data_IF_293310820647
#
_entry.id   IF_293310820647
#
_cell.length_a   1.000
_cell.length_b   1.000
_cell.length_c   1.000
_cell.angle_alpha   90.00
_cell.angle_beta   90.00
_cell.angle_gamma   90.00
#
_symmetry.space_group_name_H-M   'P 1'
#
loop_
_entity.id
_entity.type
_entity.pdbx_description
1 polymer ?
#
# COMPACT_ATOMS: atom_id res chain seq x y z
N UNK A 1 -60.52 -24.10 -24.15
CA UNK A 1 -58.92 -23.92 -24.24
C UNK A 1 -58.06 -24.42 -22.65
N UNK A 2 -57.02 -25.00 -23.21
CA UNK A 2 -56.08 -25.54 -22.31
C UNK A 2 -55.03 -24.97 -22.20
N UNK A 3 -54.11 -23.83 -21.46
CA UNK A 3 -52.96 -23.43 -21.21
C UNK A 3 -51.92 -24.24 -20.42
N UNK A 4 -51.05 -25.38 -21.48
CA UNK A 4 -50.09 -25.75 -20.57
C UNK A 4 -48.39 -24.83 -20.06
N UNK A 5 -48.77 -24.89 -19.31
CA UNK A 5 -46.94 -23.72 -18.12
C UNK A 5 -46.34 -24.98 -18.66
N UNK A 6 -45.47 -24.44 -19.41
CA UNK A 6 -43.64 -25.12 -19.47
C UNK A 6 -43.02 -24.67 -18.51
N UNK A 7 -43.37 -26.11 -17.21
CA UNK A 7 -42.64 -25.76 -15.65
C UNK A 7 -40.97 -26.29 -16.35
N UNK A 8 -40.73 -26.59 -18.04
CA UNK A 8 -39.15 -26.62 -18.06
C UNK A 8 -38.38 -25.44 -18.18
N UNK A 9 -38.55 -24.55 -18.44
CA UNK A 9 -37.68 -23.51 -18.68
C UNK A 9 -37.36 -22.56 -17.13
N UNK A 10 -37.88 -23.00 -15.84
CA UNK A 10 -37.05 -22.35 -14.91
C UNK A 10 -36.47 -23.42 -14.60
N UNK A 11 -36.00 -24.43 -14.85
CA UNK A 11 -35.74 -25.83 -14.09
C UNK A 11 -34.32 -25.20 -15.01
N UNK A 12 -34.08 -25.23 -16.30
CA UNK A 12 -33.21 -25.00 -16.68
C UNK A 12 -31.73 -24.06 -16.85
N UNK A 13 -32.70 -22.81 -16.17
CA UNK A 13 -31.96 -21.41 -15.53
C UNK A 13 -31.48 -21.73 -14.44
N UNK A 14 -31.86 -22.56 -13.31
CA UNK A 14 -31.56 -22.45 -12.33
C UNK A 14 -30.43 -23.91 -12.32
N UNK A 15 -30.66 -24.81 -13.34
CA UNK A 15 -29.33 -25.94 -13.60
C UNK A 15 -28.16 -24.79 -13.98
N UNK A 16 -28.17 -23.90 -14.81
CA UNK A 16 -27.46 -23.47 -16.11
C UNK A 16 -26.28 -22.17 -14.36
N UNK A 17 -27.42 -21.68 -13.61
CA UNK A 17 -27.09 -20.78 -12.79
C UNK A 17 -26.05 -21.43 -11.31
N UNK A 18 -26.37 -22.85 -11.32
CA UNK A 18 -25.60 -23.27 -10.49
C UNK A 18 -24.06 -23.80 -10.99
N UNK A 19 -24.10 -24.51 -12.29
CA UNK A 19 -23.09 -24.69 -12.74
C UNK A 19 -22.42 -23.41 -13.28
N UNK A 20 -22.40 -22.33 -13.57
CA UNK A 20 -21.97 -20.96 -13.64
C UNK A 20 -21.54 -20.58 -12.22
N UNK A 21 -22.21 -20.55 -11.34
CA UNK A 21 -22.23 -20.05 -10.28
C UNK A 21 -20.89 -20.46 -9.48
N UNK A 22 -20.98 -21.73 -9.34
CA UNK A 22 -19.91 -22.63 -8.74
C UNK A 22 -18.35 -22.84 -9.31
N UNK A 23 -18.34 -22.77 -11.01
CA UNK A 23 -16.97 -22.21 -11.59
C UNK A 23 -16.48 -20.54 -11.20
N UNK A 24 -17.34 -19.94 -11.49
CA UNK A 24 -17.05 -18.68 -10.47
C UNK A 24 -16.32 -18.44 -8.88
N UNK A 25 -17.09 -19.06 -8.55
CA UNK A 25 -16.88 -19.21 -6.96
C UNK A 25 -15.54 -19.82 -6.85
N UNK A 26 -15.45 -20.80 -7.35
CA UNK A 26 -13.77 -21.80 -7.71
C UNK A 26 -12.44 -20.64 -7.96
N UNK A 27 -12.78 -19.87 -9.07
CA UNK A 27 -12.13 -18.62 -9.50
C UNK A 27 -11.56 -17.40 -8.44
N UNK A 28 -12.67 -17.68 -7.56
CA UNK A 28 -12.17 -16.08 -6.70
C UNK A 28 -11.96 -17.11 -5.45
N UNK A 29 -12.15 -18.46 -4.76
CA UNK A 29 -11.28 -19.04 -3.98
C UNK A 29 -9.80 -19.13 -3.91
N UNK A 30 -9.39 -19.56 -5.67
CA UNK A 30 -8.20 -19.90 -5.65
C UNK A 30 -7.26 -18.91 -5.26
N UNK A 31 -7.60 -17.31 -5.82
CA UNK A 31 -6.71 -16.48 -6.08
C UNK A 31 -6.34 -16.24 -4.57
N UNK A 32 -7.54 -15.57 -3.95
CA UNK A 32 -7.54 -15.31 -2.13
C UNK A 32 -6.47 -16.34 -1.53
N UNK A 33 -6.02 -17.83 -1.84
CA UNK A 33 -5.51 -18.59 -0.95
C UNK A 33 -4.10 -18.25 -1.49
N UNK A 34 -3.95 -18.52 -2.60
CA UNK A 34 -2.46 -18.08 -3.22
C UNK A 34 -1.99 -16.68 -2.78
N UNK A 35 -2.52 -15.60 -2.74
CA UNK A 35 -2.48 -14.53 -2.19
C UNK A 35 -1.89 -14.32 -0.49
N UNK A 36 -2.56 -15.14 0.25
CA UNK A 36 -2.25 -15.22 1.75
C UNK A 36 -1.67 -16.42 1.86
N UNK A 37 -1.16 -17.18 0.79
CA UNK A 37 0.03 -18.19 1.25
C UNK A 37 1.35 -17.59 1.13
N UNK A 38 1.67 -16.59 -0.05
CA UNK A 38 3.06 -15.54 0.03
C UNK A 38 2.99 -14.62 1.18
N UNK A 39 1.61 -13.80 1.10
CA UNK A 39 2.32 -12.65 2.47
C UNK A 39 2.59 -13.68 3.48
N UNK A 40 1.74 -14.34 3.97
CA UNK A 40 2.49 -15.60 5.63
C UNK A 40 4.22 -16.03 4.81
N UNK A 41 4.26 -16.30 3.79
CA UNK A 41 5.60 -17.23 3.58
C UNK A 41 6.70 -15.90 3.62
N UNK A 42 6.24 -14.58 3.24
CA UNK A 42 7.11 -13.05 3.56
C UNK A 42 7.29 -13.02 4.85
N UNK A 43 6.41 -12.92 5.63
CA UNK A 43 6.58 -12.84 7.50
C UNK A 43 7.39 -13.48 7.63
N UNK A 44 7.04 -15.15 7.67
CA UNK A 44 7.95 -15.82 8.08
C UNK A 44 9.63 -15.57 7.90
N UNK A 45 9.91 -15.14 6.30
CA UNK A 45 11.09 -14.90 6.05
C UNK A 45 11.45 -13.87 6.79
N UNK A 46 10.98 -12.81 6.71
CA UNK A 46 10.91 -11.29 7.96
C UNK A 46 11.26 -12.13 9.21
N UNK A 47 10.73 -12.64 9.46
CA UNK A 47 10.97 -13.13 11.11
C UNK A 47 12.20 -13.58 11.47
N UNK A 48 12.34 -14.60 10.26
CA UNK A 48 13.56 -15.89 10.31
C UNK A 48 14.77 -14.63 10.48
N UNK A 49 14.94 -13.75 9.63
CA UNK A 49 15.83 -12.86 9.23
C UNK A 49 15.75 -12.12 10.66
N UNK A 50 14.96 -11.02 10.84
CA UNK A 50 15.00 -10.37 12.54
C UNK A 50 15.54 -11.17 13.89
N UNK A 51 15.06 -12.98 13.49
CA UNK A 51 15.80 -13.38 14.79
C UNK A 51 16.80 -14.14 15.00
N UNK A 52 17.20 -14.81 14.05
CA UNK A 52 18.82 -15.66 13.44
C UNK A 52 19.74 -14.30 12.60
N UNK A 53 19.47 -13.25 12.02
CA UNK A 53 20.59 -12.25 11.83
C UNK A 53 21.48 -11.86 12.82
N UNK A 54 23.12 -12.09 12.70
CA UNK A 54 23.77 -11.24 13.30
C UNK A 54 23.62 -10.20 13.85
N UNK A 55 23.34 -9.28 13.36
CA UNK A 55 22.82 -7.55 14.07
C UNK A 55 21.73 -7.68 14.66
N UNK A 56 21.19 -6.94 15.39
CA UNK A 56 19.61 -6.70 15.61
C UNK A 56 19.25 -5.83 14.38
N UNK A 57 18.15 -6.30 13.24
CA UNK A 57 17.66 -5.51 12.51
C UNK A 57 16.19 -5.38 12.75
N UNK A 58 15.21 -4.21 12.79
CA UNK A 58 14.26 -3.67 13.21
C UNK A 58 13.36 -4.36 11.87
N UNK A 59 11.81 -4.86 12.57
CA UNK A 59 10.68 -5.79 11.51
C UNK A 59 10.30 -4.40 10.65
N UNK A 60 10.04 -3.44 11.06
CA UNK A 60 9.74 -2.12 10.26
C UNK A 60 10.91 -2.23 8.90
N UNK A 61 11.62 -1.79 9.30
CA UNK A 61 13.06 -1.48 8.65
C UNK A 61 13.24 -2.54 7.52
N UNK A 62 13.07 -4.04 8.02
CA UNK A 62 12.98 -4.99 6.81
C UNK A 62 11.89 -5.21 5.84
N UNK A 63 10.34 -4.33 6.28
CA UNK A 63 9.78 -4.58 5.41
C UNK A 63 9.98 -3.14 4.60
N UNK A 64 10.35 -1.95 4.77
CA UNK A 64 10.82 -0.95 4.48
C UNK A 64 12.00 -1.35 3.17
N UNK A 65 12.77 -2.11 3.38
CA UNK A 65 13.55 -2.00 2.37
C UNK A 65 13.04 -3.30 1.54
N UNK A 66 12.65 -3.72 2.02
CA UNK A 66 11.72 -4.86 1.07
C UNK A 66 10.73 -3.97 0.00
N UNK A 67 9.83 -2.62 0.31
CA UNK A 67 9.51 -2.39 -0.34
C UNK A 67 10.26 -1.33 -1.03
N UNK A 68 11.61 -0.85 -0.98
CA UNK A 68 12.21 -0.33 -1.79
C UNK A 68 13.33 -1.23 -2.79
N UNK A 69 12.89 -2.57 -2.64
CA UNK A 69 14.05 -3.58 -3.15
C UNK A 69 12.94 -3.97 -4.75
N UNK A 70 11.53 -3.66 -3.69
CA UNK A 70 10.63 -4.41 -4.87
C UNK A 70 10.16 -3.21 -6.15
N UNK A 71 10.10 -1.50 -5.73
CA UNK A 71 9.94 -0.58 -6.18
C UNK A 71 11.21 -0.14 -7.05
N UNK A 72 12.57 -1.11 -6.44
CA UNK A 72 13.60 -0.73 -7.54
C UNK A 72 14.00 -1.99 -8.41
N UNK A 73 13.16 -3.05 -8.76
CA UNK A 73 12.78 -4.10 -9.57
C UNK A 73 11.56 -3.60 -10.65
N UNK A 74 10.87 -2.32 -9.85
CA UNK A 74 10.10 -1.73 -11.60
C UNK A 74 10.24 -1.04 -12.59
N UNK A 75 12.25 -0.42 -12.30
CA UNK A 75 12.83 -0.12 -13.59
C UNK A 75 11.94 1.00 -13.89
N UNK A 76 11.08 1.82 -12.83
CA UNK A 76 10.02 2.87 -12.92
C UNK A 76 10.62 4.31 -11.88
N UNK A 77 11.18 4.93 -12.94
CA UNK A 77 11.97 6.56 -12.64
C UNK A 77 10.89 7.46 -11.79
N UNK A 78 9.31 7.31 -11.58
CA UNK A 78 8.36 7.61 -11.08
C UNK A 78 7.68 6.82 -10.17
N UNK A 79 8.01 5.66 -9.52
CA UNK A 79 7.50 5.00 -7.99
C UNK A 79 8.76 4.93 -7.23
N UNK A 80 7.90 5.68 -6.19
CA UNK A 80 8.76 6.07 -5.21
C UNK A 80 8.29 5.74 -4.13
N UNK A 81 8.69 5.63 -3.04
CA UNK A 81 8.01 5.04 -1.48
C UNK A 81 8.54 5.98 -0.37
N UNK A 82 7.63 6.72 0.19
CA UNK A 82 8.12 7.62 1.30
C UNK A 82 7.81 7.16 2.46
N UNK A 83 9.00 6.65 3.20
CA UNK A 83 9.06 6.43 4.91
C UNK A 83 8.21 7.40 5.36
N UNK A 84 7.71 6.78 6.73
CA UNK A 84 6.80 7.84 7.77
C UNK A 84 7.68 9.16 8.36
N UNK A 85 8.92 9.00 8.41
CA UNK A 85 9.54 10.18 8.65
C UNK A 85 9.54 11.27 7.72
N UNK A 86 9.41 10.88 6.27
CA UNK A 86 9.87 11.25 5.07
C UNK A 86 8.45 11.80 4.42
N UNK A 87 7.28 11.12 4.69
CA UNK A 87 5.87 11.29 4.88
C UNK A 87 5.75 12.76 5.58
N UNK A 88 5.73 12.02 7.03
CA UNK A 88 5.55 14.09 8.01
C UNK A 88 5.91 15.03 7.50
N UNK A 89 7.45 15.28 6.84
CA UNK A 89 8.28 16.28 6.66
C UNK A 89 8.05 16.31 5.27
N UNK A 90 6.98 16.04 4.74
CA UNK A 90 6.62 16.16 3.16
C UNK A 90 5.11 16.71 3.33
N UNK A 91 4.48 15.94 4.76
CA UNK A 91 2.96 17.00 4.86
C UNK A 91 3.25 18.61 5.55
N UNK A 92 4.43 18.03 6.25
CA UNK A 92 4.72 19.67 6.51
C UNK A 92 5.14 20.55 5.51
N UNK A 93 5.73 20.50 4.75
CA UNK A 93 6.07 20.91 3.99
C UNK A 93 5.22 21.62 2.56
N UNK A 94 4.18 20.59 2.04
CA UNK A 94 2.92 20.83 1.37
C UNK A 94 1.99 21.54 2.12
N UNK A 95 1.46 21.22 3.58
CA UNK A 95 0.46 21.81 4.44
C UNK A 95 0.46 22.74 4.45
N UNK A 96 1.68 23.65 4.54
CA UNK A 96 2.05 24.93 4.78
C UNK A 96 1.95 25.19 6.42
N UNK A 97 1.99 24.46 6.87
CA UNK A 97 2.24 24.42 8.47
C UNK A 97 3.96 24.63 8.72
N UNK A 98 4.31 25.70 8.18
CA UNK A 98 5.41 26.53 9.00
C UNK A 98 5.13 27.00 9.96
N UNK A 99 5.84 26.84 10.96
CA UNK A 99 5.83 27.06 12.97
C UNK A 99 5.62 28.60 12.75
N UNK A 100 4.45 29.07 12.65
CA UNK A 100 4.01 29.98 12.95
C UNK A 100 4.17 31.78 12.37
N UNK A 101 5.57 31.58 11.64
CA UNK A 101 5.93 33.18 11.48
C UNK A 101 5.88 33.13 9.69
N UNK A 102 6.00 31.96 8.97
CA UNK A 102 6.27 31.93 7.51
C UNK A 102 8.15 32.45 6.95
N UNK A 103 8.44 31.69 7.73
CA UNK A 103 10.44 32.07 7.37
C UNK A 103 10.46 30.73 7.00
N UNK A 104 11.11 30.62 5.65
CA UNK A 104 12.14 29.53 5.00
C UNK A 104 13.20 29.75 6.19
N UNK A 105 13.74 28.44 6.52
CA UNK A 105 15.05 28.31 7.39
C UNK A 105 15.53 27.49 6.66
N UNK A 106 17.01 27.44 6.67
CA UNK A 106 17.82 26.20 6.03
C UNK A 106 19.24 26.34 7.10
N UNK A 107 19.48 25.15 7.53
CA UNK A 107 20.23 24.87 8.43
C UNK A 107 21.64 25.12 7.98
N UNK A 108 22.44 25.86 7.93
CA UNK A 108 23.88 26.06 6.99
C UNK A 108 25.10 26.00 8.32
N UNK A 109 25.53 24.89 8.32
CA UNK A 109 26.86 25.43 9.00
C UNK A 109 26.68 25.98 10.75
N UNK A 110 25.49 24.64 11.36
CA UNK A 110 24.69 25.03 12.26
C UNK A 110 24.01 25.94 12.75
N UNK A 111 23.90 26.60 11.76
CA UNK A 111 23.06 28.03 12.59
C UNK A 111 21.58 27.81 11.68
N UNK A 112 20.80 28.08 12.30
CA UNK A 112 19.24 28.73 11.47
C UNK A 112 19.45 30.08 10.95
N UNK A 113 19.53 29.64 9.75
CA UNK A 113 19.70 30.80 8.61
C UNK A 113 17.91 31.07 8.06
N UNK A 114 17.59 32.44 8.70
CA UNK A 114 16.18 32.81 8.07
C UNK A 114 16.85 33.29 6.04
N UNK A 115 16.47 33.20 5.44
CA UNK A 115 16.74 33.14 3.84
C UNK A 115 15.45 34.41 3.24
N UNK A 116 14.36 34.38 3.47
CA UNK A 116 12.87 35.00 3.31
C UNK A 116 11.81 34.82 3.74
N UNK A 117 10.81 35.96 4.41
CA UNK A 117 9.80 36.00 4.93
C UNK A 117 8.56 35.83 3.87
N UNK A 118 7.36 34.66 4.33
CA UNK A 118 6.44 34.55 3.32
C UNK A 118 5.96 36.15 3.06
N UNK A 119 5.44 36.44 1.93
CA UNK A 119 5.13 37.68 1.33
C UNK A 119 3.38 37.72 2.14
N UNK A 120 3.02 38.17 3.05
CA UNK A 120 1.78 38.48 3.65
C UNK A 120 1.17 37.24 5.42
N UNK A 121 2.03 36.91 5.52
CA UNK A 121 2.68 36.49 7.00
C UNK A 121 3.18 37.18 7.92
N UNK A 122 2.62 36.71 9.36
CA UNK A 122 3.16 38.00 10.09
C UNK A 122 4.72 37.87 10.29
N UNK A 123 5.61 39.06 10.32
CA UNK A 123 6.99 38.54 10.90
C UNK A 123 7.18 40.06 11.59
#
# INVERSE_FOLDING_TARGET
MKRNGSIGGPMLVLAIAMVTGGWFFQQGADLGRAGFLRGRLFDQVADLVSDNYVDQVDQEQLYDAAIEGLLSSLDDPNSSFLQRDDYENFAIRTGGEYGGVGLEVLDRDGYVTVMNPIPGTPG
#
